data_IF_856410558821
#
_entry.id   IF_856410558821
#
_cell.length_a   1.000
_cell.length_b   1.000
_cell.length_c   1.000
_cell.angle_alpha   90.00
_cell.angle_beta   90.00
_cell.angle_gamma   90.00
#
_symmetry.space_group_name_H-M   'P 1'
#
loop_
_entity.id
_entity.type
_entity.pdbx_description
1 polymer ?
#
# COMPACT_ATOMS: atom_id res chain seq x y z
N UNK A 1 -0.38 -3.50 38.41
CA UNK A 1 -1.59 -3.05 38.34
C UNK A 1 -2.02 -2.77 36.91
N UNK A 2 -2.92 -3.77 36.14
CA UNK A 2 -2.98 -3.98 34.51
C UNK A 2 -4.21 -2.71 34.16
N UNK A 3 -3.77 -1.72 33.48
CA UNK A 3 -4.32 -1.30 32.92
C UNK A 3 -4.86 -2.14 31.15
N UNK A 4 -6.38 -2.20 31.30
CA UNK A 4 -7.00 -2.85 30.84
C UNK A 4 -7.09 -1.52 29.27
N UNK A 5 -6.48 -1.61 28.18
CA UNK A 5 -7.24 -0.93 27.02
C UNK A 5 -7.72 -1.45 26.35
N UNK A 6 -9.01 -0.62 26.63
CA UNK A 6 -10.22 -1.10 25.39
C UNK A 6 -9.70 -0.43 24.38
N UNK A 7 -9.53 -1.15 23.30
CA UNK A 7 -9.64 -0.40 22.00
C UNK A 7 -11.39 0.09 21.64
N UNK A 8 -11.44 1.14 21.87
CA UNK A 8 -12.66 1.90 21.29
C UNK A 8 -12.58 1.83 19.96
N UNK A 9 -13.14 0.95 19.11
CA UNK A 9 -13.44 1.48 17.66
C UNK A 9 -14.56 2.16 18.03
N UNK A 10 -15.08 3.42 17.43
CA UNK A 10 -15.33 3.97 17.19
C UNK A 10 -15.61 4.38 15.75
N UNK A 11 -17.16 4.06 15.52
CA UNK A 11 -17.22 3.48 13.84
C UNK A 11 -18.09 4.48 13.78
N UNK A 12 -17.61 5.85 13.03
CA UNK A 12 -18.60 7.12 12.45
C UNK A 12 -18.17 6.94 11.33
N UNK A 13 -19.60 7.01 10.21
CA UNK A 13 -19.55 6.82 8.64
C UNK A 13 -18.83 7.07 7.98
N UNK A 14 -18.60 6.57 6.91
CA UNK A 14 -17.56 7.53 6.14
C UNK A 14 -17.69 7.39 5.16
N UNK A 15 -17.75 8.85 4.38
CA UNK A 15 -18.12 9.38 2.82
C UNK A 15 -17.36 8.99 2.16
N UNK A 16 -16.92 8.84 1.04
CA UNK A 16 -16.30 8.79 0.32
C UNK A 16 -16.79 9.24 -1.58
N UNK A 17 -15.91 10.33 -1.72
CA UNK A 17 -16.51 10.99 -2.85
C UNK A 17 -15.41 10.69 -3.92
N UNK A 18 -16.34 10.24 -5.12
CA UNK A 18 -15.55 10.15 -6.69
C UNK A 18 -16.65 11.21 -7.14
N UNK A 19 -15.57 12.10 -7.98
CA UNK A 19 -15.88 13.38 -8.54
C UNK A 19 -16.02 13.14 -9.90
N UNK A 20 -17.08 13.93 -10.36
CA UNK A 20 -17.30 13.43 -12.02
C UNK A 20 -17.65 15.02 -12.37
N UNK A 21 -17.01 15.45 -13.79
CA UNK A 21 -17.41 16.24 -14.43
C UNK A 21 -18.82 16.18 -14.95
N UNK A 22 -19.32 17.80 -15.05
CA UNK A 22 -20.37 17.89 -15.57
C UNK A 22 -20.97 16.98 -17.07
N UNK A 23 -21.90 16.18 -17.25
CA UNK A 23 -22.78 16.60 -18.49
C UNK A 23 -24.36 16.21 -17.99
N UNK A 24 -24.89 17.33 -18.15
CA UNK A 24 -26.24 17.23 -17.59
C UNK A 24 -27.58 16.30 -17.88
N UNK A 25 -27.30 15.47 -16.85
CA UNK A 25 -28.38 14.62 -16.19
C UNK A 25 -29.58 14.83 -15.81
N UNK A 26 -30.36 14.59 -15.41
CA UNK A 26 -31.82 15.11 -14.67
C UNK A 26 -31.41 14.57 -12.82
N UNK A 27 -31.41 15.53 -12.18
CA UNK A 27 -31.36 14.82 -11.18
C UNK A 27 -31.77 13.69 -10.37
N UNK A 28 -31.42 12.43 -10.33
CA UNK A 28 -32.36 11.74 -9.18
C UNK A 28 -32.29 12.16 -7.83
N UNK A 29 -32.69 12.79 -6.72
CA UNK A 29 -32.50 13.61 -5.72
C UNK A 29 -32.39 12.21 -4.85
N UNK A 30 -31.03 11.88 -4.07
CA UNK A 30 -30.95 11.28 -3.24
C UNK A 30 -30.97 12.08 -1.76
N UNK A 31 -32.15 12.13 -1.55
CA UNK A 31 -32.36 13.13 -0.27
C UNK A 31 -31.62 12.87 1.08
N UNK A 32 -30.01 13.08 0.46
CA UNK A 32 -29.33 13.71 2.21
C UNK A 32 -28.85 14.58 1.73
N UNK A 33 -28.59 15.45 2.93
CA UNK A 33 -27.74 16.83 2.75
C UNK A 33 -26.58 16.73 2.60
N UNK A 34 -25.60 17.20 1.76
CA UNK A 34 -24.88 17.23 1.10
C UNK A 34 -23.53 17.53 2.25
N UNK A 35 -22.62 16.52 2.29
CA UNK A 35 -21.81 16.55 3.32
C UNK A 35 -20.83 17.78 3.29
N UNK A 36 -20.23 18.04 4.69
CA UNK A 36 -19.65 19.46 4.99
C UNK A 36 -18.43 19.08 4.55
N UNK A 37 -17.98 19.40 3.53
CA UNK A 37 -16.84 18.96 2.59
C UNK A 37 -15.47 20.18 3.41
N UNK A 38 -15.02 20.15 4.15
CA UNK A 38 -13.57 20.71 4.65
C UNK A 38 -11.92 19.91 4.73
N UNK A 39 -11.32 20.42 3.80
CA UNK A 39 -9.91 19.58 4.36
C UNK A 39 -9.12 20.41 5.19
N UNK A 40 -8.71 19.83 6.19
CA UNK A 40 -7.84 19.48 7.71
C UNK A 40 -6.62 19.37 7.35
N UNK A 41 -6.25 19.62 6.14
CA UNK A 41 -4.53 19.73 5.63
C UNK A 41 -4.21 20.61 4.97
N UNK A 42 -3.13 20.81 4.52
CA UNK A 42 -2.51 22.27 3.68
C UNK A 42 -2.88 21.34 2.02
N UNK A 43 -3.25 22.83 1.39
CA UNK A 43 -3.96 22.46 -0.03
C UNK A 43 -2.41 21.97 -0.91
N UNK A 44 -1.16 22.32 -0.75
CA UNK A 44 0.27 21.99 -1.41
C UNK A 44 -0.17 20.41 -1.31
N UNK A 45 -0.07 19.56 -0.27
CA UNK A 45 -0.02 18.56 -0.32
C UNK A 45 -1.37 17.79 -1.30
N UNK A 46 -2.25 18.20 -1.49
CA UNK A 46 -3.63 17.58 -1.74
C UNK A 46 -3.21 18.12 -3.68
N UNK A 47 -2.42 19.29 -3.91
CA UNK A 47 -1.89 19.35 -5.52
C UNK A 47 -1.10 18.58 -5.54
N UNK A 48 -0.12 18.55 -4.57
CA UNK A 48 0.56 17.16 -5.25
C UNK A 48 -0.13 15.96 -5.54
N UNK A 49 -0.54 15.14 -4.50
CA UNK A 49 -1.37 14.19 -4.81
C UNK A 49 -2.32 14.09 -5.88
N UNK A 50 -2.61 15.16 -6.69
CA UNK A 50 -3.50 15.91 -7.82
C UNK A 50 -2.45 15.60 -8.83
N UNK A 51 -1.44 15.93 -8.87
CA UNK A 51 -0.04 15.99 -9.87
C UNK A 51 -0.08 14.51 -10.15
N UNK A 52 0.26 14.05 -9.25
CA UNK A 52 0.27 12.65 -9.14
C UNK A 52 -0.02 11.45 -9.81
N UNK A 53 -2.00 11.72 -9.23
CA UNK A 53 -2.88 10.92 -10.25
C UNK A 53 -2.99 11.07 -11.95
N UNK A 54 -2.83 12.39 -11.94
CA UNK A 54 -2.72 12.92 -13.22
C UNK A 54 -1.87 12.21 -13.98
N UNK A 55 -0.54 12.44 -13.54
CA UNK A 55 0.61 11.57 -14.69
C UNK A 55 0.48 10.34 -15.17
N UNK A 56 -0.01 9.85 -13.90
CA UNK A 56 -0.54 8.08 -13.86
C UNK A 56 -1.47 8.07 -14.95
N UNK A 57 -3.14 9.46 -15.12
CA UNK A 57 -3.89 9.04 -16.08
C UNK A 57 -3.50 9.50 -17.61
N UNK A 58 -2.21 9.92 -17.18
CA UNK A 58 -2.00 11.04 -18.93
C UNK A 58 -1.22 9.67 -19.62
N UNK A 59 -0.67 8.79 -18.93
CA UNK A 59 -0.03 7.71 -19.26
C UNK A 59 -1.21 6.47 -20.08
N UNK A 60 -2.40 6.63 -19.77
CA UNK A 60 -3.09 5.35 -20.36
C UNK A 60 -4.12 6.58 -21.47
N UNK A 61 -4.30 5.44 -22.29
CA UNK A 61 -5.19 5.48 -23.53
C UNK A 61 -6.81 6.01 -22.93
N UNK A 62 -6.80 6.98 -23.31
CA UNK A 62 -7.96 8.21 -23.03
C UNK A 62 -9.23 7.79 -22.34
N UNK A 63 -9.85 6.78 -23.29
CA UNK A 63 -10.92 5.78 -23.48
C UNK A 63 -10.23 4.33 -22.66
N UNK A 64 -9.49 3.96 -21.64
CA UNK A 64 -9.12 3.51 -20.79
C UNK A 64 -9.97 3.21 -19.88
N UNK A 65 -10.76 2.13 -19.68
CA UNK A 65 -11.86 2.51 -18.05
C UNK A 65 -11.07 1.96 -16.73
N UNK A 66 -11.06 3.13 -16.03
CA UNK A 66 -10.04 2.98 -14.91
C UNK A 66 -11.29 2.81 -13.65
N UNK A 67 -12.56 2.63 -13.50
CA UNK A 67 -13.60 2.36 -12.98
C UNK A 67 -14.95 1.96 -13.09
N UNK A 68 -16.08 1.08 -12.70
CA UNK A 68 -17.11 0.92 -13.77
C UNK A 68 -18.06 1.30 -12.40
N UNK A 69 -17.41 1.76 -10.95
CA UNK A 69 -18.58 2.11 -10.18
C UNK A 69 -18.55 3.72 -9.70
N UNK A 70 -19.54 4.36 -9.97
CA UNK A 70 -20.88 4.44 -9.82
C UNK A 70 -21.29 4.43 -11.28
N UNK A 71 -20.68 4.20 -11.76
CA UNK A 71 -20.71 4.63 -13.79
C UNK A 71 -19.10 3.78 -14.08
N UNK A 72 -19.26 3.72 -15.44
CA UNK A 72 -18.29 3.26 -16.19
C UNK A 72 -17.36 5.17 -16.44
N UNK A 73 -16.36 4.96 -16.06
CA UNK A 73 -15.61 6.11 -16.31
C UNK A 73 -14.15 5.41 -16.78
N UNK A 74 -13.95 6.35 -18.01
CA UNK A 74 -12.73 6.48 -18.80
C UNK A 74 -11.56 7.59 -17.99
N UNK A 75 -10.21 7.16 -17.94
CA UNK A 75 -9.05 7.80 -17.82
C UNK A 75 -9.41 8.92 -18.06
N UNK A 76 -9.78 9.65 -19.50
CA UNK A 76 -9.97 11.51 -19.54
C UNK A 76 -11.29 11.58 -18.75
N UNK A 77 -12.12 11.17 -18.37
CA UNK A 77 -13.26 11.59 -17.26
C UNK A 77 -12.32 11.88 -15.52
N UNK A 78 -11.78 10.83 -15.55
CA UNK A 78 -11.09 10.82 -13.92
C UNK A 78 -10.32 12.17 -13.93
N UNK A 79 -9.47 12.39 -15.23
CA UNK A 79 -8.58 13.20 -15.46
C UNK A 79 -9.43 14.58 -15.56
N UNK A 80 -10.01 14.74 -16.16
CA UNK A 80 -11.06 16.01 -16.56
C UNK A 80 -11.83 16.38 -15.42
N UNK A 81 -11.79 15.47 -14.21
CA UNK A 81 -12.31 15.92 -13.24
C UNK A 81 -11.38 16.65 -12.32
N UNK A 82 -9.87 15.71 -12.05
CA UNK A 82 -9.08 16.40 -11.37
C UNK A 82 -8.70 17.60 -11.62
N UNK A 83 -8.62 18.04 -13.17
CA UNK A 83 -7.99 19.46 -13.37
C UNK A 83 -9.12 20.32 -12.87
N UNK A 84 -10.69 20.12 -13.10
CA UNK A 84 -11.50 20.82 -12.65
C UNK A 84 -11.29 20.86 -10.93
N UNK A 85 -11.33 19.97 -10.19
CA UNK A 85 -10.67 19.99 -9.03
C UNK A 85 -9.83 20.81 -8.24
N UNK A 86 -8.74 20.31 -9.29
CA UNK A 86 -7.49 21.14 -8.85
C UNK A 86 -7.80 22.95 -9.10
N UNK A 87 -8.47 23.52 -9.80
CA UNK A 87 -9.03 24.62 -9.89
C UNK A 87 -9.81 25.08 -9.39
N UNK A 88 -10.78 24.46 -8.37
CA UNK A 88 -11.81 25.00 -7.48
C UNK A 88 -10.34 24.58 -6.15
N UNK A 89 -9.66 23.97 -6.19
CA UNK A 89 -8.93 24.10 -4.62
C UNK A 89 -8.16 24.93 -4.79
N UNK A 90 -7.41 25.58 -5.72
CA UNK A 90 -6.51 27.02 -5.80
C UNK A 90 -7.37 28.19 -5.57
N UNK A 91 -8.42 28.05 -5.99
CA UNK A 91 -9.49 29.65 -6.38
C UNK A 91 -10.05 29.81 -5.21
N UNK A 92 -10.22 28.48 -4.19
CA UNK A 92 -11.25 28.66 -2.97
C UNK A 92 -10.23 27.83 -1.85
N UNK A 93 -9.27 27.19 -1.20
CA UNK A 93 -9.10 26.63 -0.56
C UNK A 93 -8.79 27.48 0.88
N UNK A 94 -8.81 29.22 0.84
CA UNK A 94 -8.86 29.48 2.09
C UNK A 94 -10.14 30.27 2.11
N UNK A 95 -11.59 29.51 1.76
CA UNK A 95 -12.67 29.62 2.46
C UNK A 95 -12.80 28.66 2.70
N UNK A 96 -13.40 28.16 3.36
CA UNK A 96 -13.99 26.49 3.69
C UNK A 96 -15.33 26.32 3.06
N UNK A 97 -16.37 27.62 3.37
CA UNK A 97 -17.50 27.72 2.71
C UNK A 97 -17.41 27.42 1.49
N UNK A 98 -16.56 28.65 0.53
CA UNK A 98 -16.51 28.83 -0.58
C UNK A 98 -16.05 27.67 -1.44
N UNK A 99 -15.09 26.95 -1.04
CA UNK A 99 -14.46 25.61 -1.91
C UNK A 99 -16.13 24.33 -1.55
N UNK A 100 -16.69 24.37 0.19
CA UNK A 100 -17.81 23.58 -0.23
C UNK A 100 -18.91 23.90 -1.20
N UNK A 101 -19.35 24.75 -1.49
CA UNK A 101 -20.34 25.38 -2.28
C UNK A 101 -19.69 24.99 -3.82
N UNK A 102 -18.53 25.55 -3.98
CA UNK A 102 -17.83 24.90 -5.92
C UNK A 102 -17.97 23.51 -5.65
N UNK A 103 -17.42 23.09 -5.11
CA UNK A 103 -17.59 21.13 -4.83
C UNK A 103 -19.06 20.82 -5.27
N UNK A 104 -19.87 20.85 -4.17
CA UNK A 104 -21.54 20.76 -4.20
C UNK A 104 -21.81 21.03 -5.44
N UNK A 105 -21.16 22.17 -5.76
CA UNK A 105 -22.19 22.77 -7.87
C UNK A 105 -21.17 21.86 -8.80
N UNK A 106 -20.24 21.54 -8.47
CA UNK A 106 -19.33 20.93 -9.96
C UNK A 106 -19.48 19.17 -9.87
N UNK A 107 -19.34 18.88 -8.44
CA UNK A 107 -19.13 17.16 -8.28
C UNK A 107 -20.77 16.46 -8.07
N UNK A 108 -21.16 15.04 -7.93
CA UNK A 108 -21.32 14.42 -7.21
C UNK A 108 -20.67 13.62 -6.29
N UNK A 109 -21.08 13.51 -4.98
CA UNK A 109 -20.79 13.01 -4.08
C UNK A 109 -21.27 11.51 -3.99
N UNK A 110 -20.48 10.38 -4.25
CA UNK A 110 -20.93 9.43 -4.31
C UNK A 110 -20.71 8.29 -2.94
N UNK A 111 -21.40 7.56 -2.47
CA UNK A 111 -21.16 7.05 -1.11
C UNK A 111 -20.03 6.22 -1.24
N UNK A 112 -19.27 5.47 -0.65
CA UNK A 112 -18.85 4.26 -0.48
C UNK A 112 -19.51 2.95 -0.75
N UNK A 113 -20.64 2.40 0.19
CA UNK A 113 -21.36 1.87 -0.30
C UNK A 113 -22.92 2.17 -0.56
N UNK A 114 -23.59 1.75 -1.10
CA UNK A 114 -25.17 1.77 -1.22
C UNK A 114 -25.78 1.54 -0.33
N UNK A 115 -25.40 0.64 0.75
CA UNK A 115 -26.09 0.07 1.90
C UNK A 115 -25.50 0.90 3.34
N UNK A 116 -26.09 1.51 3.68
CA UNK A 116 -25.79 2.22 4.88
C UNK A 116 -25.37 1.08 6.43
N UNK A 117 -26.03 -0.12 5.99
CA UNK A 117 -25.24 -1.04 6.78
C UNK A 117 -24.06 -1.58 6.85
N UNK A 118 -23.26 -0.90 5.21
CA UNK A 118 -21.43 -1.30 5.28
C UNK A 118 -21.02 0.08 5.00
N UNK A 119 -21.71 1.29 5.87
CA UNK A 119 -21.03 2.43 5.27
C UNK A 119 -19.65 2.50 6.41
N UNK A 120 -19.49 1.46 7.28
CA UNK A 120 -18.48 1.66 8.26
C UNK A 120 -16.86 1.19 7.77
N UNK A 121 -16.05 1.88 6.88
CA UNK A 121 -15.23 1.35 6.09
C UNK A 121 -13.96 1.06 7.67
N UNK A 122 -12.94 0.22 7.55
CA UNK A 122 -11.81 0.33 8.21
C UNK A 122 -10.48 0.86 7.00
N UNK A 123 -9.92 1.98 8.37
CA UNK A 123 -8.80 2.92 7.92
C UNK A 123 -7.46 2.09 8.09
N UNK A 124 -6.84 1.60 7.56
CA UNK A 124 -5.59 1.06 7.86
C UNK A 124 -4.27 2.00 7.22
N UNK A 125 -3.24 2.38 8.50
CA UNK A 125 -2.31 3.15 7.92
C UNK A 125 -0.68 2.57 7.58
N UNK A 126 -0.91 3.09 6.17
CA UNK A 126 0.36 2.72 5.56
C UNK A 126 1.50 3.27 6.40
N UNK A 127 2.64 2.75 6.81
CA UNK A 127 3.84 3.27 7.02
C UNK A 127 5.16 2.95 6.14
N UNK A 128 5.96 3.36 5.88
CA UNK A 128 7.59 3.72 5.06
C UNK A 128 8.35 3.13 6.90
N UNK A 129 8.78 2.01 6.89
CA UNK A 129 9.70 1.40 8.05
C UNK A 129 11.27 1.98 7.43
N UNK A 130 11.76 2.68 8.46
CA UNK A 130 13.14 2.82 8.45
C UNK A 130 14.09 2.03 8.82
N UNK A 131 14.91 1.73 8.54
CA UNK A 131 15.61 0.56 9.10
C UNK A 131 17.22 0.90 8.55
N UNK A 132 18.33 0.51 9.62
CA UNK A 132 19.49 0.76 9.89
C UNK A 132 20.07 -0.03 9.05
N UNK A 133 21.11 0.38 8.24
CA UNK A 133 21.53 -0.45 7.01
C UNK A 133 23.45 -0.05 6.59
N UNK A 134 24.20 -0.54 6.05
CA UNK A 134 25.58 -0.50 5.61
C UNK A 134 25.60 -1.27 4.24
N UNK A 135 26.49 -0.54 3.19
CA UNK A 135 26.69 -1.13 2.02
C UNK A 135 27.65 -1.97 1.88
N UNK A 136 28.28 -2.24 2.45
CA UNK A 136 29.09 -3.78 3.03
C UNK A 136 28.76 -4.33 3.81
N UNK A 137 29.28 -5.55 4.08
CA UNK A 137 28.40 -6.45 5.25
C UNK A 137 29.47 -6.42 6.48
N UNK A 138 29.01 -6.52 7.51
CA UNK A 138 30.09 -6.21 8.69
C UNK A 138 29.45 -7.30 10.20
N UNK A 139 29.93 -7.69 10.98
CA UNK A 139 29.49 -8.38 12.33
C UNK A 139 28.66 -7.87 12.55
N UNK A 140 27.60 -6.80 12.41
CA UNK A 140 26.79 -6.03 13.18
C UNK A 140 25.36 -5.73 11.51
N UNK A 141 26.04 -5.78 10.58
CA UNK A 141 25.06 -5.74 9.38
C UNK A 141 25.51 -6.93 8.68
N UNK A 142 24.56 -7.87 8.66
CA UNK A 142 24.58 -9.48 8.22
C UNK A 142 23.61 -9.65 7.28
N UNK A 143 22.47 -9.17 7.38
CA UNK A 143 21.37 -9.54 6.10
C UNK A 143 20.80 -8.85 5.53
N UNK A 144 21.51 -9.42 3.99
CA UNK A 144 21.47 -8.83 2.49
C UNK A 144 20.22 -8.87 2.44
N UNK A 145 19.56 -7.26 1.74
CA UNK A 145 18.75 -6.74 1.10
C UNK A 145 19.01 -6.68 0.06
N UNK A 146 18.24 -7.90 -0.86
CA UNK A 146 18.45 -8.25 -2.55
C UNK A 146 17.54 -7.33 -3.41
N UNK A 147 18.48 -7.06 -4.68
CA UNK A 147 17.59 -6.43 -5.84
C UNK A 147 16.97 -7.94 -6.61
N UNK A 148 16.17 -7.56 -7.25
CA UNK A 148 15.78 -8.73 -8.60
C UNK A 148 16.98 -9.73 -9.36
N UNK A 149 17.20 -11.20 -8.39
CA UNK A 149 18.06 -11.75 -9.59
C UNK A 149 17.80 -11.83 -11.16
N UNK A 150 19.30 -11.87 -11.62
CA UNK A 150 18.63 -11.95 -13.20
C UNK A 150 18.19 -13.06 -13.92
N UNK A 151 17.93 -14.40 -12.81
CA UNK A 151 17.62 -15.74 -13.53
C UNK A 151 16.12 -15.64 -12.81
N UNK A 152 15.42 -14.83 -12.26
CA UNK A 152 14.24 -14.35 -11.88
C UNK A 152 13.35 -14.53 -13.40
N UNK A 153 12.66 -15.87 -13.40
CA UNK A 153 11.46 -15.94 -14.74
C UNK A 153 10.54 -15.82 -14.52
N UNK A 154 9.38 -14.83 -15.06
CA UNK A 154 8.44 -15.13 -15.08
C UNK A 154 7.59 -15.01 -16.37
N UNK A 155 6.98 -16.84 -16.29
CA UNK A 155 6.36 -16.70 -17.11
C UNK A 155 4.89 -17.28 -17.46
N UNK A 156 4.22 -16.85 -18.41
CA UNK A 156 2.80 -16.67 -18.58
C UNK A 156 2.23 -18.23 -19.09
N UNK A 157 1.67 -18.96 -17.99
CA UNK A 157 0.96 -20.03 -18.37
C UNK A 157 -0.75 -20.05 -19.31
N UNK A 158 -0.34 -20.45 -20.09
CA UNK A 158 -1.80 -20.92 -20.99
C UNK A 158 -2.30 -21.61 -20.74
N UNK A 159 -3.28 -21.87 -20.29
CA UNK A 159 -4.27 -22.93 -19.63
C UNK A 159 -5.02 -23.24 -20.96
N UNK A 160 -5.39 -24.56 -21.37
CA UNK A 160 -6.18 -24.62 -22.46
C UNK A 160 -7.66 -24.84 -22.70
N UNK A 161 -7.86 -24.18 -21.20
CA UNK A 161 -9.49 -24.29 -21.08
C UNK A 161 -9.56 -22.40 -20.92
N UNK A 162 -10.97 -22.78 -21.66
CA UNK A 162 -11.40 -21.00 -21.99
C UNK A 162 -11.88 -20.21 -20.64
N UNK A 163 -11.80 -20.53 -19.94
CA UNK A 163 -12.45 -19.75 -18.64
C UNK A 163 -11.32 -19.72 -17.81
N UNK A 164 -9.86 -20.31 -17.28
CA UNK A 164 -8.92 -20.11 -16.96
C UNK A 164 -8.08 -18.59 -16.82
N UNK A 165 -8.03 -18.04 -16.10
CA UNK A 165 -7.30 -16.45 -16.38
C UNK A 165 -5.60 -17.07 -16.52
N UNK A 166 -4.76 -16.40 -17.72
CA UNK A 166 -3.34 -16.64 -17.27
C UNK A 166 -2.80 -16.33 -15.75
N UNK A 167 -2.35 -17.45 -15.72
CA UNK A 167 -1.81 -17.59 -14.31
C UNK A 167 0.00 -17.11 -14.83
N UNK A 168 0.23 -16.67 -14.25
CA UNK A 168 1.62 -15.91 -14.15
C UNK A 168 2.81 -16.86 -13.22
N UNK A 169 3.67 -17.44 -13.69
CA UNK A 169 4.54 -18.61 -12.59
C UNK A 169 5.66 -18.28 -12.82
N UNK A 170 5.97 -17.88 -11.54
CA UNK A 170 7.49 -17.17 -11.26
C UNK A 170 8.21 -18.53 -11.02
N UNK A 171 9.93 -18.63 -11.77
CA UNK A 171 10.44 -19.76 -11.20
C UNK A 171 11.86 -18.87 -12.01
N UNK A 172 12.76 -19.82 -12.31
CA UNK A 172 13.89 -20.22 -12.81
C UNK A 172 14.57 -21.12 -13.81
N UNK A 173 15.15 -21.17 -14.58
CA UNK A 173 15.83 -22.17 -15.36
C UNK A 173 16.76 -23.25 -14.71
N UNK A 174 17.09 -24.54 -14.57
CA UNK A 174 17.57 -25.32 -14.29
C UNK A 174 18.04 -26.45 -15.30
N UNK A 175 19.40 -26.08 -15.87
CA UNK A 175 19.16 -26.72 -17.57
C UNK A 175 17.97 -26.84 -18.04
N UNK A 176 17.73 -27.72 -18.94
CA UNK A 176 16.46 -27.70 -19.72
C UNK A 176 15.01 -27.57 -18.65
N UNK A 177 14.77 -27.40 -17.63
CA UNK A 177 13.38 -27.35 -16.72
C UNK A 177 13.59 -25.93 -16.32
N UNK A 178 12.33 -25.35 -16.44
CA UNK A 178 11.67 -24.80 -15.16
C UNK A 178 11.11 -25.22 -14.05
N UNK A 179 11.66 -24.71 -13.14
CA UNK A 179 11.60 -25.01 -11.61
C UNK A 179 11.19 -23.93 -10.90
N UNK A 180 10.45 -24.01 -10.20
CA UNK A 180 10.21 -22.86 -8.63
C UNK A 180 10.85 -21.94 -8.20
N UNK A 181 11.29 -20.80 -8.27
CA UNK A 181 12.58 -19.88 -7.66
C UNK A 181 12.82 -20.63 -6.22
N UNK A 182 13.68 -19.75 -5.62
CA UNK A 182 13.50 -20.62 -4.25
C UNK A 182 13.35 -19.65 -3.06
N UNK A 183 13.05 -20.88 -2.07
CA UNK A 183 12.00 -20.61 -0.84
C UNK A 183 13.09 -18.83 -0.20
N UNK A 184 11.85 -18.50 0.73
CA UNK A 184 12.98 -17.66 1.93
C UNK A 184 13.81 -18.76 2.47
N UNK A 185 13.48 -19.74 3.05
CA UNK A 185 14.47 -20.45 3.67
C UNK A 185 15.92 -21.26 2.57
N UNK A 186 15.72 -21.03 1.28
CA UNK A 186 16.81 -21.26 0.88
C UNK A 186 17.76 -19.86 0.74
N UNK A 187 16.91 -18.86 0.32
CA UNK A 187 17.35 -17.27 0.35
C UNK A 187 18.29 -17.22 1.56
N UNK A 188 17.62 -17.01 2.68
CA UNK A 188 18.12 -16.18 4.40
C UNK A 188 18.93 -17.46 4.79
N UNK A 189 18.58 -18.85 4.99
CA UNK A 189 19.69 -19.71 5.27
C UNK A 189 20.54 -20.87 4.52
N UNK A 190 20.54 -20.98 3.37
CA UNK A 190 20.75 -21.53 2.70
C UNK A 190 22.06 -21.54 1.67
N UNK A 191 21.54 -19.72 1.74
CA UNK A 191 22.19 -18.26 1.05
C UNK A 191 22.36 -18.72 -0.41
N UNK A 192 20.98 -19.25 -0.87
CA UNK A 192 21.02 -19.52 -2.57
C UNK A 192 21.46 -18.40 -3.49
N UNK A 193 21.38 -16.98 -2.74
CA UNK A 193 22.04 -15.41 -3.39
C UNK A 193 23.40 -14.98 -2.83
N UNK A 194 24.03 -15.63 -1.96
CA UNK A 194 24.99 -15.52 -1.84
C UNK A 194 25.99 -15.29 -2.59
N UNK A 195 26.97 -13.93 -2.87
CA UNK A 195 28.39 -14.20 -4.33
C UNK A 195 27.46 -13.85 -5.20
N UNK A 196 26.30 -13.54 -5.49
CA UNK A 196 25.88 -13.35 -6.57
C UNK A 196 25.99 -11.60 -7.35
N UNK A 197 26.56 -10.81 -6.12
CA UNK A 197 26.30 -9.28 -6.39
C UNK A 197 25.17 -8.51 -6.64
N UNK A 198 23.87 -9.50 -6.12
CA UNK A 198 22.77 -8.80 -6.08
C UNK A 198 22.43 -7.81 -4.62
N UNK A 199 23.20 -7.73 -3.53
CA UNK A 199 23.01 -6.95 -2.70
C UNK A 199 22.85 -5.60 -2.67
N UNK A 200 22.03 -4.77 -2.15
CA UNK A 200 21.26 -3.35 -1.64
C UNK A 200 21.95 -2.67 -1.11
N UNK A 201 22.24 -3.49 -0.40
CA UNK A 201 22.96 -3.17 1.22
C UNK A 201 22.11 -4.19 2.84
N UNK A 202 23.21 -4.33 3.44
CA UNK A 202 23.34 -4.79 4.44
C UNK A 202 22.28 -4.58 5.67
N UNK A 203 21.40 -5.00 6.63
CA UNK A 203 20.94 -4.65 8.06
C UNK A 203 20.96 -5.46 8.97
N UNK A 204 21.07 -4.90 9.86
CA UNK A 204 21.61 -5.05 11.26
C UNK A 204 20.41 -6.57 11.91
N UNK A 205 18.89 -6.01 11.80
CA UNK A 205 18.07 -6.72 12.45
C UNK A 205 16.98 -7.33 11.29
N UNK A 206 17.55 -9.11 11.19
CA UNK A 206 16.54 -9.39 10.49
C UNK A 206 14.91 -9.90 10.80
N UNK A 207 14.27 -8.91 12.21
CA UNK A 207 12.65 -8.49 12.51
C UNK A 207 12.29 -7.89 11.58
N UNK A 208 13.38 -6.30 11.96
CA UNK A 208 12.95 -5.06 10.61
C UNK A 208 13.41 -5.59 9.06
N UNK A 209 14.00 -6.67 8.53
CA UNK A 209 14.36 -6.90 7.15
C UNK A 209 12.54 -7.94 7.23
N UNK A 210 12.50 -8.64 7.60
CA UNK A 210 11.19 -9.78 7.74
C UNK A 210 10.34 -8.31 7.19
N UNK A 211 9.70 -7.91 7.82
CA UNK A 211 8.51 -6.89 7.96
C UNK A 211 8.86 -5.47 6.70
N UNK A 212 9.74 -5.46 6.50
CA UNK A 212 10.34 -4.55 4.74
C UNK A 212 9.70 -5.43 4.08
N UNK A 213 10.02 -6.63 4.01
CA UNK A 213 9.58 -8.05 2.70
C UNK A 213 8.14 -7.89 2.97
N UNK A 214 7.57 -7.94 4.02
CA UNK A 214 6.01 -7.57 4.11
C UNK A 214 5.50 -6.28 3.59
N UNK A 215 5.84 -4.93 4.08
CA UNK A 215 5.71 -3.58 3.85
C UNK A 215 5.97 -3.22 2.37
N UNK A 216 6.64 -3.80 1.70
CA UNK A 216 7.25 -3.98 0.03
C UNK A 216 8.16 -2.95 -0.31
N UNK A 217 8.08 -1.57 0.60
CA UNK A 217 9.09 -0.28 0.74
C UNK A 217 9.31 -0.02 2.07
N UNK A 218 10.49 0.55 1.90
CA UNK A 218 11.28 1.72 3.25
C UNK A 218 12.29 2.67 3.03
N UNK A 219 13.16 2.43 3.97
CA UNK A 219 14.25 3.53 3.73
C UNK A 219 15.79 2.47 4.85
N UNK A 220 16.56 2.82 3.96
CA UNK A 220 17.68 1.94 4.69
C UNK A 220 18.24 3.09 4.68
N UNK A 221 18.61 3.45 6.09
CA UNK A 221 19.18 4.74 6.38
C UNK A 221 20.88 4.04 7.47
N UNK A 222 22.31 4.83 6.58
CA UNK A 222 23.25 4.63 6.65
C UNK A 222 23.75 5.50 7.78
N UNK A 223 24.64 5.20 8.41
CA UNK A 223 25.85 5.51 9.69
C UNK A 223 25.73 7.30 9.29
N UNK A 224 26.05 7.80 7.78
CA UNK A 224 26.54 9.24 7.64
C UNK A 224 25.26 9.98 7.05
N UNK A 225 24.05 9.50 7.77
CA UNK A 225 22.72 9.82 7.41
C UNK A 225 22.30 9.87 6.01
N UNK A 226 23.10 9.44 5.20
CA UNK A 226 22.53 8.65 4.12
C UNK A 226 21.39 7.93 3.93
N UNK A 227 20.80 8.15 3.19
CA UNK A 227 19.17 7.59 2.80
C UNK A 227 18.75 6.99 1.94
N UNK A 228 18.64 5.77 1.70
CA UNK A 228 18.67 5.25 0.32
C UNK A 228 16.78 4.50 0.42
N UNK A 229 15.87 5.06 -0.37
CA UNK A 229 14.62 4.80 -0.57
C UNK A 229 14.87 3.09 -1.38
N UNK A 230 13.80 2.44 -0.65
CA UNK A 230 14.21 0.60 -1.41
C UNK A 230 12.36 0.43 -1.91
N UNK A 231 11.84 0.12 -2.85
CA UNK A 231 10.43 -0.35 -3.37
C UNK A 231 10.70 -1.37 -3.85
N UNK A 232 9.58 -2.02 -3.71
CA UNK A 232 9.38 -3.65 -4.61
C UNK A 232 9.81 -3.78 -6.04
N UNK A 233 10.06 -4.50 -6.41
CA UNK A 233 10.33 -5.07 -7.86
C UNK A 233 10.11 -5.88 -8.06
N UNK A 234 10.36 -7.05 -7.53
CA UNK A 234 9.64 -8.50 -7.50
C UNK A 234 9.17 -9.41 -6.57
N UNK A 235 8.61 -10.27 -6.94
CA UNK A 235 8.54 -11.20 -5.85
C UNK A 235 8.93 -13.01 -6.00
N UNK A 236 9.27 -14.30 -5.29
CA UNK A 236 9.72 -15.65 -5.98
C UNK A 236 8.84 -16.52 -6.41
N UNK A 237 7.53 -15.95 -6.15
CA UNK A 237 6.26 -16.79 -6.85
C UNK A 237 5.54 -17.52 -6.10
N UNK A 238 6.23 -17.64 -4.51
CA UNK A 238 5.60 -18.24 -4.02
C UNK A 238 4.54 -17.58 -2.82
N UNK A 239 3.52 -18.26 -2.70
CA UNK A 239 2.35 -17.39 -1.78
C UNK A 239 2.84 -17.06 -0.63
N UNK A 240 1.64 -16.05 -0.32
CA UNK A 240 2.78 -15.64 1.29
C UNK A 240 1.52 -15.90 1.94
N UNK A 241 2.06 -16.52 3.31
CA UNK A 241 1.37 -17.20 4.37
C UNK A 241 2.12 -16.35 5.62
N UNK A 242 0.53 -15.79 6.31
CA UNK A 242 0.96 -15.45 7.72
C UNK A 242 1.77 -15.91 8.95
N UNK A 243 2.70 -15.03 8.91
CA UNK A 243 3.36 -15.55 10.49
C UNK A 243 2.48 -15.27 11.83
N UNK A 244 1.54 -14.11 11.88
CA UNK A 244 0.21 -13.65 13.04
C UNK A 244 -0.36 -14.39 12.50
N UNK A 245 -0.93 -15.08 11.57
CA UNK A 245 -1.90 -16.63 11.83
C UNK A 245 -1.36 -17.65 12.33
N UNK A 246 -0.09 -17.84 12.12
CA UNK A 246 0.29 -19.13 12.57
C UNK A 246 0.50 -19.10 13.87
N UNK A 247 0.90 -17.61 14.60
CA UNK A 247 1.31 -17.38 15.82
C UNK A 247 0.08 -17.66 16.40
N UNK A 248 -1.01 -17.13 16.41
CA UNK A 248 -2.59 -17.22 16.52
C UNK A 248 -2.69 -18.78 16.76
N UNK A 249 -3.36 -19.69 15.86
CA UNK A 249 -3.70 -20.67 15.87
C UNK A 249 -2.82 -22.27 16.31
N UNK A 250 -1.32 -21.31 16.49
CA UNK A 250 -0.59 -22.26 17.54
C UNK A 250 -0.38 -21.86 18.75
N UNK A 251 -1.62 -20.60 19.26
CA UNK A 251 -1.41 -20.44 20.54
C UNK A 251 -0.68 -19.31 21.30
N UNK A 252 0.26 -18.91 20.83
CA UNK A 252 1.11 -17.90 21.08
C UNK A 252 0.94 -17.07 21.47
N UNK A 253 0.43 -16.07 20.54
CA UNK A 253 -0.19 -15.01 20.64
C UNK A 253 -1.61 -15.01 20.91
N UNK A 254 -2.53 -14.53 21.48
CA UNK A 254 -3.92 -14.04 21.40
C UNK A 254 -4.33 -13.45 20.21
N UNK A 255 -5.41 -13.71 19.63
CA UNK A 255 -5.80 -12.93 18.57
C UNK A 255 -6.07 -11.42 18.79
N UNK A 256 -7.12 -11.06 19.94
CA UNK A 256 -6.88 -9.95 20.42
C UNK A 256 -5.40 -9.14 20.61
N UNK A 257 -4.53 -9.66 20.68
CA UNK A 257 -3.15 -8.26 21.21
C UNK A 257 -2.35 -8.71 19.70
N UNK A 258 -2.90 -9.45 18.83
CA UNK A 258 -2.21 -9.32 17.56
C UNK A 258 -2.26 -7.70 16.98
N UNK A 259 -1.07 -7.85 17.04
CA UNK A 259 -0.46 -5.97 16.11
C UNK A 259 1.16 -6.49 16.10
N UNK A 260 1.71 -5.28 15.13
CA UNK A 260 3.29 -5.45 14.50
C UNK A 260 4.08 -5.13 15.52
N UNK A 261 3.48 -4.66 16.93
CA UNK A 261 4.04 -4.30 17.67
C UNK A 261 4.42 -5.85 18.58
N UNK A 262 3.19 -6.78 19.08
CA UNK A 262 3.07 -7.69 19.38
C UNK A 262 4.18 -8.59 18.93
N UNK A 263 3.94 -8.99 17.55
CA UNK A 263 5.03 -9.54 16.72
C UNK A 263 6.39 -9.33 16.84
N UNK A 264 6.96 -7.96 16.91
CA UNK A 264 8.03 -7.75 17.40
C UNK A 264 8.60 -7.91 18.86
N UNK A 265 7.97 -7.77 19.95
CA UNK A 265 7.92 -7.86 21.32
C UNK A 265 8.35 -9.33 21.00
N UNK A 266 7.62 -10.30 20.31
CA UNK A 266 7.29 -11.93 20.55
C UNK A 266 8.71 -12.58 20.02
N UNK A 267 9.06 -12.09 18.73
CA UNK A 267 10.61 -12.40 17.97
C UNK A 267 11.28 -12.27 18.54
N UNK A 268 11.59 -10.73 19.33
CA UNK A 268 12.57 -10.05 20.66
C UNK A 268 12.91 -10.82 21.38
N UNK A 269 11.51 -11.96 22.19
CA UNK A 269 11.62 -12.57 23.19
C UNK A 269 11.84 -14.07 23.03
N UNK A 270 11.73 -14.28 21.57
CA UNK A 270 12.10 -15.81 21.45
C UNK A 270 12.75 -15.44 20.28
N UNK A 271 14.43 -15.15 20.27
CA UNK A 271 15.25 -15.17 19.37
C UNK A 271 15.19 -16.23 18.35
N UNK A 272 15.37 -17.61 18.86
CA UNK A 272 15.40 -19.06 18.33
C UNK A 272 13.92 -19.44 17.57
N UNK A 273 13.08 -18.86 17.83
CA UNK A 273 12.00 -19.11 16.60
C UNK A 273 12.13 -18.58 15.46
N UNK A 274 12.62 -17.27 15.42
CA UNK A 274 12.70 -16.27 14.31
C UNK A 274 12.81 -16.99 13.03
N UNK A 275 13.98 -18.09 12.69
CA UNK A 275 14.05 -18.95 11.70
C UNK A 275 13.21 -19.33 11.03
N UNK A 276 12.78 -20.24 11.77
CA UNK A 276 11.54 -21.49 11.82
C UNK A 276 9.88 -20.70 11.53
N UNK A 277 9.78 -19.92 11.48
CA UNK A 277 8.69 -18.95 11.88
C UNK A 277 8.72 -17.74 10.57
N UNK A 278 9.87 -17.30 10.15
CA UNK A 278 9.82 -16.57 9.30
C UNK A 278 10.13 -17.51 7.65
N UNK A 279 10.93 -18.44 7.98
CA UNK A 279 10.55 -19.45 6.91
C UNK A 279 9.53 -19.97 6.35
N UNK A 280 8.16 -20.54 7.39
CA UNK A 280 7.04 -20.44 7.10
C UNK A 280 6.58 -19.83 6.45
N UNK A 281 6.49 -18.15 6.10
CA UNK A 281 6.31 -17.34 4.85
C UNK A 281 7.31 -17.63 3.41
N UNK A 282 7.23 -18.53 2.86
CA UNK A 282 8.08 -18.83 1.88
C UNK A 282 8.18 -18.06 0.67
N UNK A 283 7.04 -16.85 0.66
CA UNK A 283 7.44 -15.74 -0.29
C UNK A 283 8.33 -14.77 0.15
N UNK A 284 9.22 -14.27 -0.89
CA UNK A 284 10.17 -13.66 -0.66
C UNK A 284 10.21 -12.31 -1.69
N UNK A 285 10.15 -11.13 -0.81
CA UNK A 285 10.39 -9.57 -1.82
C UNK A 285 11.25 -9.25 -2.42
N UNK A 286 12.22 -9.40 -3.50
CA UNK A 286 13.20 -8.52 -4.25
C UNK A 286 12.99 -6.86 -4.54
N UNK A 287 13.98 -6.05 -4.02
CA UNK A 287 13.73 -4.65 -4.26
C UNK A 287 14.03 -4.20 -5.06
N UNK A 288 13.97 -2.57 -5.74
CA UNK A 288 14.59 -1.79 -6.60
C UNK A 288 15.09 -0.02 -5.79
N UNK A 289 15.98 0.07 -6.06
CA UNK A 289 16.52 1.70 -5.33
C UNK A 289 15.54 2.29 -6.00
N UNK A 290 15.04 3.23 -5.10
CA UNK A 290 13.90 4.05 -5.59
C UNK A 290 14.23 5.80 -5.30
N UNK A 291 14.15 6.92 -6.14
CA UNK A 291 14.79 7.93 -6.13
C UNK A 291 13.38 9.02 -5.31
N UNK A 292 12.26 8.12 -5.57
CA UNK A 292 11.03 8.99 -5.50
C UNK A 292 9.73 8.48 -4.19
N UNK A 293 10.82 7.43 -3.31
CA UNK A 293 9.96 7.37 -2.21
C UNK A 293 9.29 6.55 -2.62
N UNK A 294 8.25 5.79 -1.14
CA UNK A 294 7.67 4.78 -1.66
C UNK A 294 6.10 5.10 -3.02
N UNK A 295 6.31 4.00 -3.79
CA UNK A 295 5.41 3.87 -4.81
C UNK A 295 3.94 3.09 -4.62
N UNK A 296 2.74 3.42 -5.08
CA UNK A 296 1.63 3.10 -4.77
C UNK A 296 1.20 1.91 -5.94
N UNK A 297 0.22 1.46 -6.12
CA UNK A 297 -0.14 0.31 -7.36
C UNK A 297 -0.48 1.10 -8.64
N UNK A 298 -0.36 2.36 -8.27
CA UNK A 298 -0.01 3.63 -9.55
C UNK A 298 1.18 3.61 -10.45
N UNK A 299 2.00 3.09 -9.74
CA UNK A 299 3.21 2.97 -9.74
C UNK A 299 3.97 4.89 -10.03
N UNK A 300 3.39 5.73 -9.20
CA UNK A 300 3.58 6.82 -8.79
C UNK A 300 3.72 7.15 -7.20
N UNK A 301 4.04 7.98 -6.76
CA UNK A 301 4.74 8.29 -6.15
C UNK A 301 3.81 8.68 -4.43
N UNK A 302 3.36 7.66 -3.33
CA UNK A 302 2.62 8.76 -2.47
C UNK A 302 2.57 9.59 -1.86
N UNK A 303 1.70 10.05 -1.14
CA UNK A 303 1.46 11.74 -0.59
C UNK A 303 1.04 11.14 0.85
N UNK A 304 2.03 11.52 1.41
CA UNK A 304 1.19 11.28 3.14
C UNK A 304 0.18 12.00 3.35
N UNK A 305 -0.85 11.69 4.18
CA UNK A 305 -2.07 12.38 4.30
C UNK A 305 -2.62 12.24 3.57
N UNK A 306 -2.37 12.04 2.16
CA UNK A 306 -3.57 12.31 0.72
C UNK A 306 -3.99 10.86 -0.27
N UNK A 307 -2.45 10.04 -0.14
CA UNK A 307 -2.82 8.62 -1.00
C UNK A 307 -3.59 7.70 -0.32
N UNK A 308 -4.21 7.43 -0.81
CA UNK A 308 -5.71 6.00 -0.84
C UNK A 308 -5.34 4.58 -1.30
N UNK A 309 -5.11 3.89 -0.56
CA UNK A 309 -5.19 2.20 -1.46
C UNK A 309 -6.82 1.80 -1.05
N UNK A 310 -7.49 1.63 -2.25
CA UNK A 310 -8.80 1.04 -2.73
C UNK A 310 -8.88 0.18 -3.14
N UNK A 311 -10.25 -0.47 -3.02
CA UNK A 311 -10.42 -1.81 -3.95
C UNK A 311 -10.89 -1.03 -5.29
N UNK A 312 -10.22 -1.12 -6.33
CA UNK A 312 -10.47 -0.79 -8.06
C UNK A 312 -11.73 -1.24 -8.44
N UNK A 313 -12.57 -2.53 -7.58
CA UNK A 313 -14.25 -2.74 -8.37
C UNK A 313 -14.81 -1.95 -7.97
N UNK A 314 -14.85 -0.81 -6.64
CA UNK A 314 -15.48 0.28 -5.80
C UNK A 314 -14.91 1.35 -6.25
N UNK A 315 -13.81 1.36 -6.37
CA UNK A 315 -13.46 3.23 -6.82
C UNK A 315 -12.57 2.96 -7.99
N UNK A 316 -12.86 4.45 -8.86
CA UNK A 316 -11.71 4.66 -10.03
C UNK A 316 -10.53 4.80 -9.87
N UNK A 317 -9.57 4.20 -10.01
CA UNK A 317 -7.97 4.91 -10.11
C UNK A 317 -7.60 5.52 -10.67
N UNK A 318 -7.53 6.84 -9.74
CA UNK A 318 -6.73 8.39 -9.32
C UNK A 318 -7.82 9.04 -9.12
N UNK A 319 -9.30 9.05 -8.84
CA UNK A 319 -9.96 9.40 -8.33
C UNK A 319 -10.10 9.74 -7.29
N UNK A 320 -10.66 11.18 -7.05
CA UNK A 320 -10.57 11.98 -5.30
C UNK A 320 -11.24 11.45 -4.16
N UNK A 321 -11.37 10.74 -3.69
CA UNK A 321 -11.90 10.76 -2.16
C UNK A 321 -12.09 11.45 -0.95
N UNK A 322 -13.36 11.77 -0.31
CA UNK A 322 -13.30 12.39 1.07
C UNK A 322 -13.60 11.32 1.75
N UNK A 323 -12.60 11.70 2.93
CA UNK A 323 -12.73 10.87 4.35
C UNK A 323 -12.43 11.42 5.52
N UNK A 324 -13.58 11.05 5.64
CA UNK A 324 -13.96 11.43 7.23
C UNK A 324 -13.89 10.57 8.45
N UNK A 325 -12.76 10.98 9.59
CA UNK A 325 -12.64 9.55 10.03
C UNK A 325 -12.43 10.31 11.64
N UNK A 326 -11.85 9.90 12.85
CA UNK A 326 -11.17 10.12 14.23
C UNK A 326 -9.38 9.21 13.60
N UNK A 327 -9.08 9.62 13.59
CA UNK A 327 -7.67 9.48 14.49
C UNK A 327 -7.37 8.96 15.55
N UNK A 328 -6.57 7.86 16.18
CA UNK A 328 -6.20 7.56 17.20
C UNK A 328 -4.55 8.18 17.73
N UNK A 329 -4.99 9.36 18.49
CA UNK A 329 -4.15 10.07 19.29
C UNK A 329 -3.20 9.05 20.51
N UNK A 330 -2.15 9.03 19.97
CA UNK A 330 -1.31 8.62 20.77
C UNK A 330 -0.94 9.11 21.92
N UNK A 331 -1.63 9.10 23.17
CA UNK A 331 -1.10 9.82 24.21
C UNK A 331 0.24 9.74 24.91
N UNK A 332 1.40 10.38 24.44
CA UNK A 332 2.59 10.26 24.72
C UNK A 332 3.30 10.31 26.36
N UNK A 333 2.34 10.78 26.93
CA UNK A 333 2.24 10.93 28.84
C UNK A 333 1.92 9.31 28.85
N UNK A 334 3.09 8.49 28.36
CA UNK A 334 3.24 6.78 29.79
C UNK A 334 4.32 6.26 29.50
#
# INVERSE_FOLDING_TARGET
MARRFKLFTLLRSTLVIAILGCLQATPTSWGQSSPAISDDLDPESLSIAIRRSSAFLQKLPPDRIVGEHPRRLTAKDVLDSLIVFEKVLLDHWRCAHCFAREINARFDVVPSSADPALSDVLFTGYYQPVIEGSLTPTAEFRYPLYRTPPDLIAAEQVTLEPKLAVERVIGRAEGEQFVPYYTRREIDEVGALRGHGLEIAWVKDPIELFFLHIQGSGIVRFSDGHRLNVGYAAQNGWPYRSIGRLLIDSGKVAKEEMSMQRLRRYFTENPREQGEIFAYNESYVFFRVNSEGALGSLEVPVTAGRSLATDARLFPKGAIAFIQTDIPVIDTEG
#
